data_IF_076248122697
#
_entry.id   IF_076248122697
#
_cell.length_a   1.000
_cell.length_b   1.000
_cell.length_c   1.000
_cell.angle_alpha   90.00
_cell.angle_beta   90.00
_cell.angle_gamma   90.00
#
_symmetry.space_group_name_H-M   'P 1'
#
loop_
_entity.id
_entity.type
_entity.pdbx_description
1 polymer ?
#
# COMPACT_ATOMS: atom_id res chain seq x y z
N UNK A 1 -55.25 -18.17 -11.08
CA UNK A 1 -55.17 -18.43 -10.17
C UNK A 1 -54.16 -17.67 -9.37
N UNK A 2 -54.11 -16.59 -9.10
CA UNK A 2 -54.41 -16.31 -7.04
C UNK A 2 -52.88 -16.68 -6.61
N UNK A 3 -52.42 -15.48 -6.79
CA UNK A 3 -52.37 -13.92 -5.16
C UNK A 3 -51.82 -14.89 -4.20
N UNK A 4 -51.22 -14.55 -2.95
CA UNK A 4 -50.91 -14.33 -2.12
C UNK A 4 -49.48 -15.19 -1.23
N UNK A 5 -48.30 -14.76 -0.72
CA UNK A 5 -48.23 -13.19 0.11
C UNK A 5 -46.71 -13.12 0.45
N UNK A 6 -46.44 -11.65 0.84
CA UNK A 6 -45.77 -11.20 2.08
C UNK A 6 -43.77 -11.38 1.47
N UNK A 7 -43.19 -10.19 1.62
CA UNK A 7 -43.64 -9.18 2.45
C UNK A 7 -43.26 -9.32 3.79
N UNK A 8 -41.85 -8.82 4.71
CA UNK A 8 -41.36 -9.12 5.79
C UNK A 8 -39.54 -9.32 5.53
N UNK A 9 -38.62 -7.95 5.26
CA UNK A 9 -38.53 -6.47 6.46
C UNK A 9 -37.55 -6.01 5.80
N UNK A 10 -37.69 -5.13 5.13
CA UNK A 10 -36.43 -3.73 5.28
C UNK A 10 -37.31 -2.54 5.35
N UNK A 11 -37.99 -2.15 6.83
CA UNK A 11 -38.61 -0.86 6.67
C UNK A 11 -38.45 -1.00 8.57
N UNK A 12 -37.37 -0.21 9.16
CA UNK A 12 -37.22 -0.05 10.34
C UNK A 12 -36.01 1.17 9.85
N UNK A 13 -36.90 2.72 10.12
CA UNK A 13 -37.21 3.30 11.12
C UNK A 13 -37.48 4.58 11.12
N UNK A 14 -39.05 5.27 10.52
CA UNK A 14 -39.87 6.30 10.83
C UNK A 14 -41.19 6.28 11.70
N UNK A 15 -41.33 6.85 12.57
CA UNK A 15 -42.82 7.73 13.14
C UNK A 15 -42.20 7.37 14.61
N UNK A 16 -42.18 8.15 15.58
CA UNK A 16 -42.41 9.17 16.61
C UNK A 16 -41.73 10.17 16.42
N UNK A 17 -42.14 11.59 17.23
CA UNK A 17 -43.49 12.41 17.65
C UNK A 17 -43.77 13.78 16.72
N UNK A 18 -44.80 13.20 16.04
CA UNK A 18 -45.56 15.19 15.30
C UNK A 18 -46.95 14.90 17.37
N UNK A 19 -46.65 16.21 18.02
CA UNK A 19 -47.78 16.61 18.71
C UNK A 19 -47.65 18.29 19.19
N UNK A 20 -48.35 18.94 18.40
CA UNK A 20 -48.69 20.18 18.66
C UNK A 20 -48.19 20.26 19.88
N UNK A 21 -47.68 21.84 20.06
CA UNK A 21 -47.98 23.20 20.78
C UNK A 21 -48.26 24.04 20.25
N UNK A 22 -49.70 24.28 20.08
CA UNK A 22 -50.07 25.56 19.45
C UNK A 22 -50.58 26.13 20.85
N UNK A 23 -49.64 26.94 21.31
CA UNK A 23 -49.87 27.84 22.29
C UNK A 23 -50.28 29.71 22.45
N UNK A 24 -51.33 29.87 21.97
CA UNK A 24 -51.66 31.16 21.81
C UNK A 24 -51.55 31.76 22.86
N UNK A 25 -50.78 32.77 23.41
CA UNK A 25 -50.54 33.62 24.34
C UNK A 25 -50.74 35.21 23.41
N UNK A 26 -51.59 36.07 24.04
CA UNK A 26 -51.86 37.40 24.11
C UNK A 26 -51.28 38.65 23.84
N UNK A 27 -51.78 39.27 23.05
CA UNK A 27 -51.46 40.70 22.39
C UNK A 27 -50.41 41.81 23.57
N UNK A 28 -49.17 42.08 23.72
CA UNK A 28 -49.06 43.39 23.44
C UNK A 28 -47.67 44.13 22.77
N UNK A 29 -48.02 44.92 21.91
CA UNK A 29 -47.42 45.75 21.19
C UNK A 29 -45.78 45.91 21.22
N UNK A 30 -45.15 45.82 20.23
CA UNK A 30 -44.22 46.67 19.26
C UNK A 30 -43.86 45.75 17.88
N UNK A 31 -44.20 46.94 17.37
CA UNK A 31 -44.00 46.61 16.10
C UNK A 31 -42.83 45.90 15.49
N UNK A 32 -42.90 44.90 14.58
CA UNK A 32 -42.02 43.67 13.61
C UNK A 32 -43.16 43.18 12.60
N UNK A 33 -43.11 44.26 11.64
CA UNK A 33 -43.60 43.88 10.12
C UNK A 33 -42.86 42.59 9.30
N UNK A 34 -42.95 41.76 9.27
CA UNK A 34 -42.26 40.27 8.37
C UNK A 34 -42.81 41.23 7.45
N UNK A 35 -41.91 41.01 5.97
CA UNK A 35 -42.10 41.41 4.81
C UNK A 35 -42.32 39.61 4.26
N UNK A 36 -43.60 39.37 4.25
CA UNK A 36 -43.70 38.05 3.49
C UNK A 36 -43.67 37.80 2.21
N UNK A 37 -42.91 37.86 1.20
CA UNK A 37 -43.08 37.67 -0.52
C UNK A 37 -42.82 36.16 -1.09
N UNK A 38 -44.27 35.29 -1.13
CA UNK A 38 -44.73 34.37 -2.06
C UNK A 38 -44.14 33.06 -1.91
N UNK A 39 -44.72 32.22 -0.73
CA UNK A 39 -45.05 30.86 -1.12
C UNK A 39 -43.92 29.79 -1.77
N UNK A 40 -43.34 28.82 -0.61
CA UNK A 40 -44.19 27.15 -0.70
C UNK A 40 -43.29 26.65 0.42
N UNK A 41 -44.07 25.14 1.13
CA UNK A 41 -43.96 24.65 2.40
C UNK A 41 -42.87 23.62 2.12
N UNK A 42 -41.41 24.01 2.92
CA UNK A 42 -39.84 23.39 3.00
C UNK A 42 -39.27 23.89 2.94
N UNK A 43 -38.96 25.22 3.24
CA UNK A 43 -37.60 25.93 3.68
C UNK A 43 -37.20 25.98 5.38
N UNK A 44 -36.65 25.07 5.45
CA UNK A 44 -36.16 24.91 7.59
C UNK A 44 -35.48 26.36 7.33
N UNK A 45 -35.49 27.36 7.94
CA UNK A 45 -34.64 28.42 8.35
C UNK A 45 -33.72 28.23 9.43
N UNK A 46 -32.70 28.25 8.74
CA UNK A 46 -31.43 26.94 9.36
C UNK A 46 -30.69 28.19 9.89
N UNK A 47 -31.12 29.39 11.04
CA UNK A 47 -30.59 29.81 12.03
C UNK A 47 -31.65 30.21 13.09
N UNK A 48 -31.55 29.47 14.27
CA UNK A 48 -32.11 30.56 15.16
C UNK A 48 -31.07 31.18 16.24
N UNK A 49 -31.54 32.05 15.88
CA UNK A 49 -30.69 33.70 16.13
C UNK A 49 -31.22 34.40 17.43
N UNK A 50 -30.80 34.64 18.48
CA UNK A 50 -31.44 35.58 19.52
C UNK A 50 -31.03 36.91 19.06
N UNK A 51 -32.15 37.79 18.36
CA UNK A 51 -32.05 38.79 17.98
C UNK A 51 -33.01 39.56 16.80
N UNK A 52 -33.32 40.44 16.80
CA UNK A 52 -33.88 41.17 15.33
C UNK A 52 -33.26 40.83 14.45
N UNK A 53 -33.86 40.02 13.19
CA UNK A 53 -33.43 39.88 11.87
C UNK A 53 -33.78 40.63 10.55
N UNK A 54 -32.68 40.79 9.83
CA UNK A 54 -33.20 41.56 8.28
C UNK A 54 -33.34 40.62 7.04
N UNK A 55 -34.41 40.60 6.25
CA UNK A 55 -34.57 39.94 5.22
C UNK A 55 -33.99 40.78 3.54
N UNK A 56 -33.23 39.81 2.91
CA UNK A 56 -32.80 40.39 1.52
C UNK A 56 -32.72 39.46 0.38
N UNK A 57 -33.52 40.04 -0.91
CA UNK A 57 -33.49 38.77 -1.60
C UNK A 57 -32.26 39.42 -2.60
N UNK A 58 -31.84 38.44 -3.19
CA UNK A 58 -30.11 38.40 -4.04
C UNK A 58 -29.13 38.43 -3.37
N UNK A 59 -27.98 37.57 -4.53
CA UNK A 59 -26.29 37.42 -3.80
C UNK A 59 -26.05 38.76 -3.90
N UNK A 60 -25.50 39.12 -2.77
CA UNK A 60 -24.64 40.58 -2.88
C UNK A 60 -23.53 40.42 -1.46
N UNK A 61 -22.33 40.67 -1.95
CA UNK A 61 -21.68 41.13 -0.67
C UNK A 61 -21.98 42.50 -0.15
N UNK A 62 -22.08 42.62 1.11
CA UNK A 62 -22.72 44.15 1.76
C UNK A 62 -21.60 44.50 2.55
N UNK A 63 -21.19 45.50 2.15
CA UNK A 63 -20.21 46.26 3.02
C UNK A 63 -21.20 46.99 3.96
N UNK A 64 -22.33 47.66 3.76
CA UNK A 64 -23.20 48.23 4.41
C UNK A 64 -24.75 47.76 3.80
N UNK A 65 -26.04 47.58 4.79
CA UNK A 65 -27.38 47.63 4.20
C UNK A 65 -28.22 48.55 4.95
N UNK A 66 -29.12 48.86 4.14
CA UNK A 66 -30.33 50.17 4.62
C UNK A 66 -31.31 49.54 4.34
N UNK A 67 -31.96 49.63 5.29
CA UNK A 67 -33.49 49.55 5.22
C UNK A 67 -34.44 50.74 4.62
N UNK A 68 -35.78 49.99 4.38
CA UNK A 68 -36.68 50.82 3.32
C UNK A 68 -36.66 52.17 3.66
N UNK A 69 -36.12 52.66 5.09
CA UNK A 69 -36.35 54.36 4.92
C UNK A 69 -35.26 54.58 5.22
N UNK A 70 -34.17 54.17 4.51
CA UNK A 70 -33.21 54.40 4.28
C UNK A 70 -31.66 54.47 5.33
N UNK A 71 -32.28 53.77 6.53
CA UNK A 71 -31.51 53.66 7.87
C UNK A 71 -30.68 52.74 7.97
N UNK A 72 -29.35 52.46 7.96
CA UNK A 72 -28.55 51.44 8.07
C UNK A 72 -28.43 50.21 9.40
N UNK A 73 -28.80 49.16 8.52
CA UNK A 73 -28.93 47.80 9.84
C UNK A 73 -27.91 47.67 10.72
N UNK A 74 -27.92 47.96 11.92
CA UNK A 74 -26.95 47.55 13.13
C UNK A 74 -26.91 46.91 14.19
N UNK A 75 -26.06 46.12 14.69
CA UNK A 75 -26.11 45.30 15.72
C UNK A 75 -27.16 44.38 15.12
N UNK A 76 -27.01 43.71 14.30
CA UNK A 76 -28.05 42.51 13.68
C UNK A 76 -27.83 41.55 12.51
N UNK A 77 -28.08 40.76 12.60
CA UNK A 77 -27.93 40.00 11.55
C UNK A 77 -28.58 40.11 10.48
N UNK A 78 -28.42 39.59 9.19
CA UNK A 78 -28.99 39.74 8.04
C UNK A 78 -28.79 38.46 7.26
N UNK A 79 -30.34 38.05 7.28
CA UNK A 79 -30.23 36.79 6.23
C UNK A 79 -30.54 37.06 4.60
N UNK A 80 -29.71 36.80 3.73
CA UNK A 80 -29.90 37.09 2.16
C UNK A 80 -30.26 35.97 2.00
N UNK A 81 -31.23 35.94 1.09
CA UNK A 81 -31.32 34.34 0.32
C UNK A 81 -31.40 34.73 -1.21
N UNK A 82 -30.39 34.36 -2.14
CA UNK A 82 -29.98 34.24 -3.13
C UNK A 82 -31.29 33.43 -4.37
N UNK A 83 -31.76 33.81 -4.78
CA UNK A 83 -32.59 32.77 -5.95
C UNK A 83 -31.31 32.60 -7.13
N UNK A 84 -31.34 30.90 -6.86
CA UNK A 84 -30.10 30.72 -8.50
C UNK A 84 -31.21 30.60 -9.19
N UNK A 85 -30.74 30.20 -10.60
CA UNK A 85 -31.29 29.90 -11.96
C UNK A 85 -31.80 28.86 -11.46
N UNK A 86 -31.93 27.51 -10.69
CA UNK A 86 -32.50 26.47 -10.69
C UNK A 86 -33.39 25.78 -9.14
N UNK A 87 -33.93 27.21 -9.00
CA UNK A 87 -34.98 27.12 -7.92
C UNK A 87 -34.32 26.46 -6.38
N UNK A 88 -32.78 26.65 -6.37
CA UNK A 88 -32.13 26.45 -5.12
C UNK A 88 -31.76 27.45 -4.50
N UNK A 89 -32.23 27.78 -2.86
CA UNK A 89 -32.07 29.05 -2.35
C UNK A 89 -31.19 28.73 -1.79
N UNK A 90 -30.18 30.08 -1.56
CA UNK A 90 -28.78 29.79 -1.23
C UNK A 90 -28.68 30.74 0.11
N UNK A 91 -28.55 30.34 1.24
CA UNK A 91 -29.32 31.21 2.11
C UNK A 91 -27.64 31.60 3.30
N UNK A 92 -27.45 33.21 3.14
CA UNK A 92 -26.26 33.94 3.72
C UNK A 92 -26.29 34.49 5.02
N UNK A 93 -25.43 34.55 6.01
CA UNK A 93 -25.79 35.32 6.93
C UNK A 93 -24.60 36.42 6.85
N UNK A 94 -24.85 37.65 7.33
CA UNK A 94 -23.97 38.55 7.39
C UNK A 94 -24.62 39.36 9.07
N UNK A 95 -23.28 39.59 9.88
CA UNK A 95 -23.87 40.52 10.61
C UNK A 95 -23.00 41.78 10.65
N UNK A 96 -23.91 42.88 10.71
CA UNK A 96 -23.60 44.54 11.14
C UNK A 96 -22.98 45.39 12.41
N UNK A 97 -22.16 45.63 12.48
CA UNK A 97 -21.59 46.68 13.45
C UNK A 97 -22.34 47.71 14.23
N UNK A 98 -21.85 48.60 15.04
CA UNK A 98 -22.91 49.68 15.61
C UNK A 98 -22.84 50.46 14.37
N UNK A 99 -21.93 50.65 13.88
CA UNK A 99 -22.07 51.73 12.51
C UNK A 99 -22.81 51.28 11.70
N UNK A 100 -23.12 49.86 11.46
CA UNK A 100 -23.66 48.98 10.11
C UNK A 100 -22.99 48.52 8.73
N UNK A 101 -21.37 48.26 9.36
CA UNK A 101 -20.55 48.01 8.47
C UNK A 101 -20.49 46.30 8.54
N UNK A 102 -20.62 45.93 7.73
CA UNK A 102 -20.12 44.15 7.92
C UNK A 102 -19.32 43.39 8.74
N UNK A 103 -19.29 42.96 9.57
CA UNK A 103 -18.39 42.36 10.43
C UNK A 103 -17.49 40.91 9.60
N UNK A 104 -16.60 40.54 10.00
CA UNK A 104 -15.56 39.95 9.34
C UNK A 104 -14.39 39.00 9.97
N UNK A 105 -13.94 37.78 9.77
CA UNK A 105 -13.02 36.83 10.63
C UNK A 105 -13.89 36.70 11.63
N UNK A 106 -13.09 36.22 12.97
CA UNK A 106 -13.63 35.95 14.51
C UNK A 106 -14.18 36.78 14.99
N UNK A 107 -15.56 36.63 15.34
CA UNK A 107 -16.47 37.44 15.96
C UNK A 107 -16.98 36.51 17.40
N UNK A 108 -17.23 37.40 18.53
CA UNK A 108 -18.01 36.94 19.37
C UNK A 108 -19.03 38.30 19.61
N UNK A 109 -20.52 37.22 19.03
CA UNK A 109 -21.84 37.88 19.42
C UNK A 109 -22.80 37.40 20.15
N UNK A 110 -23.01 38.01 21.08
CA UNK A 110 -23.51 37.46 22.18
C UNK A 110 -23.14 36.43 22.62
N UNK A 111 -21.91 36.14 23.07
CA UNK A 111 -21.26 35.37 24.00
C UNK A 111 -21.15 34.43 23.33
N UNK A 112 -21.48 34.17 21.95
CA UNK A 112 -21.25 32.85 20.89
C UNK A 112 -20.18 33.60 19.96
N UNK A 113 -19.39 32.05 19.36
CA UNK A 113 -18.10 32.74 18.50
C UNK A 113 -18.61 31.59 16.83
N UNK A 114 -18.32 33.28 16.06
CA UNK A 114 -18.56 32.63 14.51
C UNK A 114 -17.29 33.24 13.77
N UNK A 115 -17.06 32.11 12.73
CA UNK A 115 -16.33 33.08 11.71
C UNK A 115 -17.00 33.57 10.37
N UNK A 116 -16.35 35.02 10.04
CA UNK A 116 -17.23 35.30 8.71
C UNK A 116 -16.23 35.50 7.66
N UNK A 117 -16.63 35.02 7.04
CA UNK A 117 -15.32 34.98 5.89
C UNK A 117 -14.38 36.51 5.71
N UNK A 118 -13.46 36.59 5.45
CA UNK A 118 -12.24 37.45 5.18
C UNK A 118 -12.79 38.53 4.01
N UNK A 119 -13.54 37.82 2.87
CA UNK A 119 -13.44 38.50 1.79
C UNK A 119 -14.73 39.26 1.80
N UNK A 120 -16.19 38.54 2.20
CA UNK A 120 -17.52 38.73 2.07
C UNK A 120 -18.55 39.02 3.63
N UNK A 121 -17.50 38.36 4.50
CA UNK A 121 -18.40 38.55 5.79
C UNK A 121 -19.32 37.79 5.68
N UNK A 122 -19.44 36.77 5.11
CA UNK A 122 -20.48 35.55 5.63
C UNK A 122 -20.06 35.10 6.37
N UNK A 123 -21.41 33.95 7.04
CA UNK A 123 -20.75 33.08 8.32
C UNK A 123 -20.17 32.02 7.62
N UNK A 124 -19.58 31.23 8.27
CA UNK A 124 -18.93 29.54 7.85
C UNK A 124 -20.00 28.73 8.92
N UNK A 125 -20.14 27.24 8.53
CA UNK A 125 -20.92 26.82 8.92
C UNK A 125 -19.93 25.06 8.36
N UNK A 126 -20.39 24.04 9.50
CA UNK A 126 -19.38 23.02 9.30
C UNK A 126 -18.33 22.91 9.46
N UNK A 127 -17.41 21.85 8.84
CA UNK A 127 -15.95 21.80 8.84
C UNK A 127 -15.38 23.34 8.12
N UNK A 128 -14.75 23.75 9.00
CA UNK A 128 -14.35 25.02 8.34
C UNK A 128 -12.42 24.91 8.71
N UNK A 129 -11.64 25.83 7.64
CA UNK A 129 -10.22 25.32 7.63
C UNK A 129 -9.73 26.32 8.23
N UNK A 130 -8.88 27.10 9.28
CA UNK A 130 -8.27 28.09 9.11
C UNK A 130 -7.12 28.20 10.23
N UNK A 131 -5.89 28.60 9.27
CA UNK A 131 -4.36 28.15 9.38
C UNK A 131 -3.99 27.04 9.97
N UNK A 132 -3.95 25.74 8.93
CA UNK A 132 -4.05 24.59 9.40
C UNK A 132 -4.86 23.90 10.46
N UNK A 133 -5.49 24.45 11.49
CA UNK A 133 -5.88 23.83 12.17
C UNK A 133 -7.68 24.15 11.46
N UNK A 134 -8.41 23.03 11.87
CA UNK A 134 -9.98 22.68 11.62
C UNK A 134 -10.70 23.19 13.38
N UNK A 135 -11.96 23.37 11.99
CA UNK A 135 -13.39 24.04 13.60
C UNK A 135 -14.39 23.28 13.07
N UNK A 136 -15.06 23.07 13.82
CA UNK A 136 -16.42 22.72 13.84
C UNK A 136 -17.73 23.94 13.61
N UNK A 137 -18.43 24.52 13.11
CA UNK A 137 -19.37 25.16 13.38
C UNK A 137 -21.02 24.23 13.17
N UNK A 138 -21.31 24.41 14.28
CA UNK A 138 -23.00 24.07 14.05
C UNK A 138 -23.65 24.16 13.07
N UNK A 139 -24.07 23.44 11.88
CA UNK A 139 -24.34 23.61 10.76
C UNK A 139 -25.73 24.38 10.32
N UNK A 140 -26.34 24.55 11.49
CA UNK A 140 -28.05 25.66 11.46
C UNK A 140 -27.56 26.43 12.10
N UNK A 141 -26.33 27.07 12.87
CA UNK A 141 -26.55 28.28 13.63
C UNK A 141 -24.97 28.73 13.74
N UNK A 142 -23.80 28.15 12.89
CA UNK A 142 -23.18 28.58 12.43
C UNK A 142 -21.82 29.11 14.12
N UNK A 143 -22.58 28.61 14.65
CA UNK A 143 -21.96 28.81 16.16
C UNK A 143 -20.52 27.48 16.31
N UNK A 144 -19.48 28.04 16.65
CA UNK A 144 -17.97 27.42 16.93
C UNK A 144 -18.46 26.17 18.47
N UNK A 145 -18.27 25.53 17.63
CA UNK A 145 -18.45 23.94 19.19
C UNK A 145 -16.93 24.83 19.65
N UNK A 146 -17.20 24.04 21.11
CA UNK A 146 -15.59 23.95 21.71
C UNK A 146 -15.92 22.63 22.59
N UNK A 147 -16.30 21.81 22.12
CA UNK A 147 -16.44 20.14 23.29
C UNK A 147 -17.32 19.32 22.27
N UNK A 148 -16.83 17.79 22.28
CA UNK A 148 -18.41 17.44 21.42
C UNK A 148 -17.03 16.50 20.37
N UNK A 149 -17.94 15.34 19.73
CA UNK A 149 -17.24 14.57 18.78
C UNK A 149 -18.05 14.53 17.49
N UNK A 150 -17.23 14.90 16.17
CA UNK A 150 -17.90 15.06 14.95
C UNK A 150 -17.00 14.21 13.74
N UNK A 151 -18.15 13.66 12.84
CA UNK A 151 -17.22 13.20 11.56
C UNK A 151 -17.33 13.83 10.66
N UNK A 152 -15.80 13.47 9.58
CA UNK A 152 -15.87 14.01 8.62
C UNK A 152 -14.87 13.13 7.63
N UNK A 153 -15.25 12.94 6.58
CA UNK A 153 -14.88 12.28 5.77
C UNK A 153 -14.47 10.62 5.91
N UNK A 154 -15.48 9.79 6.34
CA UNK A 154 -15.50 8.47 7.54
C UNK A 154 -14.71 9.13 9.12
N UNK A 155 -13.51 9.77 9.49
CA UNK A 155 -13.28 10.33 10.65
C UNK A 155 -13.88 10.83 11.56
N UNK A 156 -13.37 10.35 13.05
CA UNK A 156 -14.02 11.06 14.11
C UNK A 156 -13.09 12.10 14.61
N UNK A 157 -13.71 13.28 15.14
CA UNK A 157 -12.90 14.21 15.59
C UNK A 157 -13.56 14.44 16.86
N UNK A 158 -12.50 14.80 17.84
CA UNK A 158 -13.24 15.71 19.19
C UNK A 158 -12.45 17.30 18.58
N UNK A 159 -13.24 18.18 19.58
CA UNK A 159 -13.06 19.57 19.60
C UNK A 159 -12.92 19.75 21.01
N UNK A 160 -11.38 20.31 20.90
CA UNK A 160 -11.07 20.68 21.98
C UNK A 160 -11.78 22.03 22.52
N UNK A 161 -11.49 22.99 23.70
CA UNK A 161 -12.08 23.91 24.33
C UNK A 161 -11.56 24.92 23.87
N UNK A 162 -10.37 24.97 23.14
CA UNK A 162 -10.43 26.00 22.04
C UNK A 162 -10.89 26.04 20.63
N UNK A 163 -11.61 25.18 20.46
CA UNK A 163 -12.73 25.18 18.87
C UNK A 163 -11.39 24.20 18.27
N UNK A 164 -9.91 24.04 18.51
CA UNK A 164 -10.37 23.32 17.27
C UNK A 164 -10.32 21.42 17.28
N UNK A 165 -9.98 20.78 16.52
CA UNK A 165 -10.68 19.89 15.64
C UNK A 165 -9.06 19.11 16.58
N UNK A 166 -9.11 17.69 17.37
CA UNK A 166 -8.23 17.02 17.45
C UNK A 166 -8.77 15.27 17.14
N UNK A 167 -8.24 14.43 16.34
CA UNK A 167 -8.64 12.60 15.83
C UNK A 167 -8.97 12.60 17.08
N UNK A 168 -10.36 11.60 17.54
CA UNK A 168 -11.14 11.21 18.38
C UNK A 168 -10.25 9.33 18.69
N UNK A 169 -9.31 9.68 19.26
CA UNK A 169 -8.61 8.16 20.08
C UNK A 169 -9.85 6.97 20.66
N UNK A 170 -9.98 6.56 20.07
CA UNK A 170 -11.06 5.07 20.41
C UNK A 170 -10.88 4.79 21.64
N UNK A 171 -9.58 4.77 22.59
CA UNK A 171 -9.26 4.19 23.84
C UNK A 171 -9.61 4.99 24.63
N UNK A 172 -9.92 4.48 26.15
CA UNK A 172 -10.46 4.88 27.90
C UNK A 172 -9.24 5.79 28.12
N UNK A 173 -9.93 6.78 29.28
CA UNK A 173 -8.38 7.43 29.90
C UNK A 173 -7.15 6.81 30.39
N UNK A 174 -7.47 5.30 30.14
CA UNK A 174 -6.29 4.92 30.65
C UNK A 174 -5.25 4.14 29.59
N UNK A 175 -5.74 4.35 28.34
CA UNK A 175 -5.32 4.08 26.91
C UNK A 175 -4.68 4.99 26.36
N UNK A 176 -4.13 4.60 25.11
CA UNK A 176 -3.54 5.74 24.10
C UNK A 176 -1.93 5.55 24.17
N UNK A 177 -1.50 6.56 23.46
CA UNK A 177 -0.09 7.41 23.01
C UNK A 177 0.83 7.68 24.33
N UNK A 178 2.05 7.17 24.81
CA UNK A 178 2.77 7.72 25.39
C UNK A 178 4.39 7.57 25.80
N UNK A 179 4.86 8.47 25.92
CA UNK A 179 6.48 8.67 26.05
C UNK A 179 7.03 8.34 27.25
N UNK A 180 7.70 7.29 26.92
CA UNK A 180 8.70 6.31 27.94
C UNK A 180 9.99 6.13 27.95
N UNK A 181 11.28 6.78 28.28
CA UNK A 181 12.66 6.74 27.73
C UNK A 181 12.86 6.87 26.32
N UNK A 182 12.66 8.07 26.02
CA UNK A 182 12.39 8.85 24.53
C UNK A 182 11.99 8.13 23.32
N UNK A 183 11.22 6.85 23.82
CA UNK A 183 10.13 6.07 22.68
C UNK A 183 8.63 6.14 23.42
N UNK A 184 8.44 5.56 22.11
CA UNK A 184 6.68 5.78 21.88
C UNK A 184 6.06 4.20 22.41
N UNK A 185 5.32 4.21 23.19
CA UNK A 185 4.31 3.32 23.78
C UNK A 185 2.76 3.16 23.49
N UNK A 186 2.01 2.30 23.43
CA UNK A 186 1.06 2.21 23.45
C UNK A 186 0.60 1.90 24.83
N UNK A 187 -1.05 2.12 25.17
CA UNK A 187 -1.69 0.87 26.36
C UNK A 187 -3.08 0.99 25.56
N UNK A 188 -3.27 -0.30 26.31
CA UNK A 188 -4.78 -0.91 25.44
C UNK A 188 -5.43 -1.40 26.95
N UNK A 189 -6.82 -1.27 27.70
CA UNK A 189 -7.22 -1.98 28.73
C UNK A 189 -6.27 -1.92 29.49
N UNK A 190 -5.50 -0.67 30.26
CA UNK A 190 -5.03 -0.77 31.34
C UNK A 190 -3.29 -1.33 31.05
N UNK A 191 -3.40 -2.08 30.00
CA UNK A 191 -1.31 -2.68 30.16
C UNK A 191 -1.06 -2.28 28.85
N UNK A 192 0.26 -2.47 28.78
CA UNK A 192 1.42 -1.75 27.57
C UNK A 192 1.05 -3.03 27.01
N UNK A 193 1.13 -2.66 25.69
CA UNK A 193 1.33 -3.31 24.39
C UNK A 193 2.78 -3.80 23.88
N UNK A 194 2.73 -5.43 23.99
CA UNK A 194 3.69 -6.19 23.57
C UNK A 194 3.49 -6.82 22.60
N UNK A 195 4.59 -7.20 21.84
CA UNK A 195 4.41 -7.98 20.26
C UNK A 195 3.24 -8.12 19.17
N UNK A 196 2.56 -7.22 19.02
CA UNK A 196 1.18 -6.75 19.35
C UNK A 196 1.07 -5.83 18.32
N UNK A 197 -0.33 -5.37 17.32
CA UNK A 197 -0.31 -4.10 16.43
C UNK A 197 -1.54 -3.64 16.96
N UNK A 198 -1.07 -2.02 16.68
CA UNK A 198 -2.05 -0.99 16.79
C UNK A 198 -2.89 -0.25 15.42
N UNK A 199 -3.57 -0.50 15.67
CA UNK A 199 -4.51 0.41 14.48
C UNK A 199 -5.20 1.58 15.26
N UNK A 200 -4.29 2.42 15.20
CA UNK A 200 -5.19 3.97 15.24
C UNK A 200 -5.30 5.28 14.33
N UNK A 201 -6.46 5.50 14.24
CA UNK A 201 -6.75 5.96 13.38
C UNK A 201 -6.81 5.86 11.61
N UNK A 202 -6.89 4.49 11.63
CA UNK A 202 -6.36 3.40 10.21
C UNK A 202 -4.90 3.40 9.66
N UNK A 203 -4.10 4.18 10.97
CA UNK A 203 -2.86 3.88 10.69
C UNK A 203 -2.27 2.50 11.52
N UNK A 204 -1.57 1.44 11.22
CA UNK A 204 -1.03 0.56 11.84
C UNK A 204 0.78 1.17 12.46
N UNK A 205 0.59 0.28 13.94
CA UNK A 205 1.63 0.57 14.41
C UNK A 205 2.16 -0.78 15.16
N UNK A 206 3.51 -1.59 15.19
CA UNK A 206 3.60 -2.49 16.01
C UNK A 206 4.62 -2.14 17.07
N UNK A 207 4.41 -2.79 18.23
CA UNK A 207 4.97 -2.70 19.15
C UNK A 207 6.35 -4.05 19.60
N UNK A 208 7.31 -3.67 20.28
CA UNK A 208 8.28 -4.85 20.04
C UNK A 208 8.17 -5.34 21.39
N UNK A 209 8.94 -6.46 22.04
CA UNK A 209 8.86 -7.42 22.74
C UNK A 209 8.89 -6.77 24.58
N UNK A 210 9.42 -5.34 24.38
CA UNK A 210 9.20 -3.98 25.05
C UNK A 210 8.85 -3.58 25.88
N UNK A 211 7.49 -3.25 24.28
CA UNK A 211 6.41 -2.81 24.01
C UNK A 211 6.56 -0.57 23.94
N UNK A 212 8.06 -0.51 23.21
CA UNK A 212 8.45 0.67 22.30
C UNK A 212 7.82 0.24 20.35
N UNK A 213 7.58 1.07 20.51
CA UNK A 213 6.78 1.09 18.64
C UNK A 213 8.09 1.35 17.85
N UNK A 214 7.62 0.03 16.78
CA UNK A 214 8.97 0.17 15.83
C UNK A 214 8.66 1.27 15.01
N UNK A 215 10.27 1.68 14.86
CA UNK A 215 9.96 2.97 13.69
C UNK A 215 11.20 3.00 13.19
N UNK A 216 11.30 3.38 12.14
CA UNK A 216 12.52 3.46 10.77
C UNK A 216 13.21 2.24 10.37
N UNK A 217 12.50 1.43 10.24
CA UNK A 217 13.40 0.11 9.70
C UNK A 217 11.84 -0.52 9.08
N UNK A 218 12.48 -1.99 8.30
CA UNK A 218 12.15 -3.50 7.87
C UNK A 218 12.11 -4.45 8.91
N UNK A 219 11.19 -4.86 8.93
CA UNK A 219 11.52 -6.19 10.11
C UNK A 219 10.42 -6.85 10.16
N UNK A 220 10.73 -8.53 10.12
CA UNK A 220 9.92 -9.48 10.19
C UNK A 220 9.32 -9.55 11.20
N UNK A 221 8.14 -9.51 11.36
CA UNK A 221 6.57 -9.96 11.98
C UNK A 221 5.60 -10.96 11.27
N UNK A 222 5.85 -12.11 12.64
CA UNK A 222 5.04 -13.41 12.03
C UNK A 222 5.25 -13.83 10.75
N UNK A 223 6.39 -13.85 10.31
CA UNK A 223 7.00 -14.41 9.21
C UNK A 223 6.86 -13.71 7.42
N UNK A 224 6.13 -12.23 7.96
CA UNK A 224 6.04 -11.33 6.56
C UNK A 224 7.02 -10.17 7.26
N UNK A 225 7.48 -9.40 6.19
CA UNK A 225 7.76 -8.44 6.45
C UNK A 225 6.94 -6.64 6.11
N UNK A 226 7.67 -6.02 6.68
CA UNK A 226 6.71 -4.82 7.07
C UNK A 226 7.57 -3.88 7.64
N UNK A 227 7.25 -2.45 6.10
CA UNK A 227 8.30 -1.10 6.45
C UNK A 227 7.70 -0.04 7.82
N UNK A 228 8.41 0.38 7.76
CA UNK A 228 8.07 1.47 9.37
C UNK A 228 8.48 2.65 9.29
N UNK A 229 7.78 4.12 8.97
CA UNK A 229 8.43 5.12 8.79
C UNK A 229 8.81 5.69 10.15
N UNK A 230 9.73 6.43 10.50
CA UNK A 230 11.00 7.26 11.39
C UNK A 230 9.30 7.61 12.63
N UNK A 231 8.12 8.14 12.45
CA UNK A 231 6.97 7.89 13.19
C UNK A 231 6.38 6.69 13.69
N UNK A 232 6.87 5.39 12.91
CA UNK A 232 6.43 4.51 13.43
C UNK A 232 5.52 3.84 12.43
N UNK A 233 4.09 4.72 11.85
CA UNK A 233 3.60 4.66 10.93
C UNK A 233 4.13 3.10 9.62
N UNK A 234 3.20 2.37 9.98
CA UNK A 234 3.34 1.22 8.60
C UNK A 234 3.13 1.51 7.01
N UNK A 235 4.18 1.71 6.67
CA UNK A 235 4.13 2.05 5.16
C UNK A 235 3.48 1.29 4.37
N UNK A 236 2.99 1.56 3.14
CA UNK A 236 1.83 0.73 2.48
C UNK A 236 1.91 1.45 1.08
N UNK A 237 1.97 0.46 -0.01
CA UNK A 237 1.81 1.04 -1.09
C UNK A 237 3.36 2.00 -1.53
N UNK A 238 4.24 1.51 -0.74
CA UNK A 238 5.29 1.63 -1.00
C UNK A 238 6.66 1.23 -2.15
N UNK A 239 7.97 1.16 -2.43
CA UNK A 239 9.17 0.33 -2.45
C UNK A 239 9.81 1.05 -1.65
N UNK A 240 10.88 -0.25 -1.04
CA UNK A 240 11.72 -0.01 -0.49
C UNK A 240 12.76 -0.90 -0.75
N UNK A 241 14.39 -0.73 -0.95
CA UNK A 241 15.46 -1.11 -1.12
C UNK A 241 15.67 -1.89 0.61
N UNK A 242 15.84 -3.05 0.64
CA UNK A 242 16.31 -3.62 1.73
C UNK A 242 16.59 -5.28 1.41
N UNK A 243 18.33 -5.73 1.77
CA UNK A 243 18.81 -6.63 1.63
C UNK A 243 19.39 -6.83 0.29
N UNK A 244 20.01 -5.65 -0.41
CA UNK A 244 19.81 -6.63 -1.58
C UNK A 244 19.16 -5.99 -2.50
N UNK A 245 17.65 -6.30 -2.42
CA UNK A 245 16.22 -6.39 -2.84
C UNK A 245 15.59 -4.93 -3.07
N UNK A 246 14.42 -5.15 -3.99
CA UNK A 246 13.67 -4.48 -3.82
C UNK A 246 12.09 -4.76 -3.72
N UNK A 247 11.21 -4.30 -2.60
CA UNK A 247 9.92 -4.92 -2.20
C UNK A 247 8.96 -3.77 -2.32
N UNK A 248 7.85 -4.06 -3.05
CA UNK A 248 6.65 -3.56 -2.83
C UNK A 248 5.93 -3.92 -1.52
N UNK A 249 5.53 -2.99 -0.82
CA UNK A 249 4.66 -3.01 0.50
C UNK A 249 3.49 -2.91 -0.23
N UNK A 250 2.43 -3.90 0.11
CA UNK A 250 1.50 -3.00 -0.46
C UNK A 250 -0.36 -2.53 0.08
N UNK A 251 -1.51 -2.79 0.23
CA UNK A 251 -2.27 -2.03 0.74
C UNK A 251 -2.01 -2.90 2.63
N UNK A 252 -1.98 -3.84 2.15
CA UNK A 252 -1.84 -4.63 3.58
C UNK A 252 -0.66 -4.59 3.98
N UNK A 253 0.24 -3.88 3.76
CA UNK A 253 1.58 -4.18 4.16
C UNK A 253 2.50 -4.68 4.50
N UNK A 254 2.08 -6.04 2.82
CA UNK A 254 3.19 -7.03 3.06
C UNK A 254 3.94 -6.83 2.18
N UNK A 255 5.50 -6.73 2.66
CA UNK A 255 6.42 -6.45 1.56
C UNK A 255 6.20 -7.89 0.82
N UNK A 256 6.38 -7.90 -0.53
CA UNK A 256 5.61 -8.58 -1.10
C UNK A 256 7.56 -8.09 -2.41
N UNK A 257 8.13 -9.23 -2.35
CA UNK A 257 9.53 -8.92 -3.30
C UNK A 257 9.64 -8.46 -4.52
N UNK A 258 9.38 -7.29 -5.27
CA UNK A 258 9.60 -6.93 -6.41
C UNK A 258 10.86 -7.20 -7.31
N UNK A 259 10.96 -7.96 -7.97
CA UNK A 259 11.59 -8.78 -8.89
C UNK A 259 12.32 -7.49 -10.04
N UNK A 260 13.50 -6.74 -9.81
CA UNK A 260 14.19 -6.49 -11.16
C UNK A 260 13.69 -7.66 -12.15
N UNK A 261 13.54 -6.97 -13.67
CA UNK A 261 13.55 -7.78 -14.46
C UNK A 261 14.25 -8.52 -14.97
N UNK A 262 15.84 -8.29 -13.87
CA UNK A 262 17.25 -8.72 -14.32
C UNK A 262 17.97 -8.66 -12.85
N UNK A 263 17.36 -9.11 -11.96
CA UNK A 263 17.80 -9.55 -10.46
C UNK A 263 18.40 -10.99 -10.22
N UNK A 264 19.52 -11.37 -10.19
CA UNK A 264 19.79 -12.81 -10.35
C UNK A 264 19.94 -13.09 -8.60
N UNK A 265 19.11 -13.25 -8.14
CA UNK A 265 18.85 -13.47 -6.80
C UNK A 265 19.60 -14.54 -6.04
N UNK A 266 20.59 -15.39 -6.67
CA UNK A 266 21.67 -16.28 -6.63
C UNK A 266 22.88 -15.33 -6.76
N UNK A 267 23.44 -14.17 -6.97
CA UNK A 267 23.97 -13.44 -7.51
C UNK A 267 25.12 -13.78 -6.29
N UNK A 268 24.97 -13.95 -4.34
CA UNK A 268 25.55 -14.09 -3.61
C UNK A 268 25.90 -15.63 -2.76
N UNK A 269 24.73 -16.42 -3.48
CA UNK A 269 24.61 -17.57 -2.78
C UNK A 269 25.80 -17.93 -4.15
N UNK A 270 26.57 -19.04 -2.71
CA UNK A 270 27.35 -19.85 -3.50
C UNK A 270 27.70 -21.51 -3.55
N UNK A 271 26.30 -21.92 -3.37
CA UNK A 271 25.97 -23.00 -3.67
C UNK A 271 25.83 -22.99 -4.86
N UNK A 272 24.51 -22.34 -5.01
CA UNK A 272 23.49 -22.21 -6.42
C UNK A 272 24.52 -21.44 -7.72
N UNK A 273 25.63 -20.67 -7.32
CA UNK A 273 26.67 -20.44 -8.22
C UNK A 273 27.84 -21.38 -8.47
N UNK A 274 27.66 -22.64 -7.84
CA UNK A 274 28.47 -24.01 -7.79
C UNK A 274 27.53 -24.44 -8.82
N UNK A 275 26.38 -24.62 -9.05
CA UNK A 275 25.21 -25.58 -9.70
C UNK A 275 25.19 -24.68 -11.09
N UNK A 276 25.35 -23.19 -11.03
CA UNK A 276 25.26 -22.64 -12.46
C UNK A 276 26.93 -22.94 -13.22
N UNK A 277 28.02 -22.97 -12.07
CA UNK A 277 29.63 -22.99 -12.73
C UNK A 277 29.60 -24.91 -13.88
N UNK A 278 28.81 -25.67 -12.77
CA UNK A 278 28.62 -27.35 -13.64
C UNK A 278 28.20 -27.45 -14.80
N UNK A 279 27.52 -26.52 -15.62
CA UNK A 279 26.72 -26.02 -16.79
C UNK A 279 26.96 -24.49 -17.56
N UNK A 280 28.30 -23.87 -16.82
CA UNK A 280 28.13 -22.55 -17.53
C UNK A 280 28.71 -22.93 -18.82
N UNK A 281 29.41 -23.89 -19.27
CA UNK A 281 30.12 -23.85 -20.90
C UNK A 281 28.97 -23.98 -21.64
N UNK A 282 27.87 -24.58 -21.22
CA UNK A 282 26.85 -25.17 -21.40
C UNK A 282 25.71 -23.68 -21.97
N UNK A 283 25.48 -23.41 -20.82
CA UNK A 283 24.11 -21.77 -20.95
C UNK A 283 25.47 -20.73 -22.04
N UNK A 284 26.58 -20.97 -21.85
CA UNK A 284 27.21 -19.98 -22.29
C UNK A 284 27.51 -19.91 -24.09
N UNK A 285 27.67 -21.48 -24.35
CA UNK A 285 27.36 -21.81 -25.76
C UNK A 285 26.25 -21.64 -26.36
N UNK A 286 25.30 -21.79 -25.47
CA UNK A 286 23.29 -21.17 -25.95
C UNK A 286 23.80 -19.79 -25.62
N UNK A 287 24.37 -19.18 -25.78
CA UNK A 287 23.98 -17.31 -25.57
C UNK A 287 23.25 -17.02 -24.13
N UNK A 288 23.27 -18.09 -23.40
CA UNK A 288 22.98 -17.58 -21.79
C UNK A 288 23.77 -17.30 -21.08
N UNK A 289 23.28 -16.38 -19.66
CA UNK A 289 23.71 -15.67 -18.72
C UNK A 289 24.68 -16.73 -17.44
N UNK A 290 25.53 -17.05 -17.46
CA UNK A 290 25.94 -18.39 -16.36
C UNK A 290 25.59 -17.07 -14.43
N UNK A 291 25.29 -16.25 -15.02
CA UNK A 291 24.81 -15.44 -13.55
C UNK A 291 23.39 -16.27 -12.96
N UNK A 292 22.55 -16.52 -13.91
CA UNK A 292 21.33 -17.13 -13.56
C UNK A 292 20.88 -18.46 -13.41
N UNK A 293 20.59 -18.76 -13.27
CA UNK A 293 20.27 -20.09 -12.72
C UNK A 293 19.45 -20.83 -13.79
N UNK A 294 20.02 -21.87 -14.77
CA UNK A 294 19.53 -22.46 -15.91
C UNK A 294 20.19 -21.35 -16.71
N UNK A 295 20.64 -20.44 -16.45
CA UNK A 295 20.97 -19.18 -17.88
C UNK A 295 20.62 -18.32 -18.29
N UNK A 296 19.31 -18.25 -17.72
CA UNK A 296 18.52 -17.46 -18.07
C UNK A 296 17.44 -16.71 -16.51
N UNK A 297 16.68 -15.43 -17.07
CA UNK A 297 16.00 -14.82 -15.99
C UNK A 297 14.59 -15.40 -15.95
N UNK A 298 14.16 -15.57 -14.84
CA UNK A 298 12.62 -16.37 -14.39
C UNK A 298 12.08 -14.92 -14.70
N UNK A 299 11.10 -15.09 -15.68
CA UNK A 299 9.86 -13.83 -15.49
C UNK A 299 10.72 -12.63 -16.62
N UNK A 300 11.84 -12.47 -16.75
CA UNK A 300 11.97 -11.49 -18.13
C UNK A 300 11.53 -11.32 -19.07
N UNK A 301 11.26 -12.30 -20.01
CA UNK A 301 10.09 -12.02 -21.20
C UNK A 301 9.67 -13.63 -21.46
N UNK A 302 8.32 -13.57 -22.03
CA UNK A 302 7.77 -14.60 -22.32
C UNK A 302 8.95 -15.67 -23.37
N UNK A 303 9.70 -14.83 -24.08
CA UNK A 303 10.78 -15.32 -24.83
C UNK A 303 11.49 -16.25 -24.29
N UNK A 304 11.87 -16.13 -22.96
CA UNK A 304 12.55 -17.17 -22.16
C UNK A 304 11.80 -18.16 -21.75
N UNK A 305 10.82 -18.29 -21.64
CA UNK A 305 9.72 -19.75 -21.30
C UNK A 305 9.85 -20.17 -22.62
N UNK A 306 9.30 -19.69 -23.37
CA UNK A 306 8.79 -20.28 -24.69
C UNK A 306 10.16 -21.06 -25.19
N UNK A 307 11.30 -20.15 -25.50
CA UNK A 307 12.78 -20.75 -25.92
C UNK A 307 12.94 -21.91 -25.34
N UNK A 308 12.96 -21.51 -23.79
CA UNK A 308 13.78 -22.91 -23.46
C UNK A 308 12.52 -24.37 -23.38
N UNK A 309 11.38 -23.84 -23.79
CA UNK A 309 9.79 -24.75 -23.77
C UNK A 309 10.49 -25.45 -25.08
N UNK A 310 10.61 -24.68 -26.28
CA UNK A 310 10.84 -25.39 -27.84
C UNK A 310 12.36 -26.07 -27.73
N UNK A 311 13.31 -25.73 -27.09
CA UNK A 311 14.62 -26.38 -26.51
C UNK A 311 14.64 -27.73 -25.71
N UNK A 312 13.64 -27.61 -25.00
CA UNK A 312 13.17 -29.14 -24.26
C UNK A 312 12.48 -29.99 -25.16
N UNK A 313 11.34 -29.42 -25.59
CA UNK A 313 10.55 -30.28 -26.93
C UNK A 313 11.63 -30.69 -28.01
N UNK A 314 12.12 -29.75 -28.65
CA UNK A 314 12.56 -30.09 -29.87
C UNK A 314 14.16 -30.96 -29.59
N UNK A 315 15.29 -30.82 -28.50
CA UNK A 315 16.54 -31.21 -28.73
C UNK A 315 16.01 -32.37 -27.81
N UNK A 316 15.35 -32.35 -27.13
CA UNK A 316 15.68 -33.39 -25.79
C UNK A 316 14.06 -34.23 -25.92
N UNK A 317 13.01 -33.74 -26.61
CA UNK A 317 11.91 -35.00 -27.04
C UNK A 317 11.06 -34.48 -25.17
N UNK A 318 11.13 -33.39 -24.51
CA UNK A 318 10.53 -33.41 -23.45
C UNK A 318 9.58 -32.50 -23.33
N UNK A 319 8.12 -33.09 -23.30
CA UNK A 319 6.55 -32.40 -23.42
C UNK A 319 6.06 -32.27 -22.19
N UNK A 320 6.88 -32.52 -21.32
CA UNK A 320 5.91 -32.78 -19.60
C UNK A 320 7.11 -32.60 -18.47
N UNK A 321 6.45 -32.63 -17.40
CA UNK A 321 7.71 -33.28 -16.03
C UNK A 321 7.63 -34.89 -16.06
N UNK A 322 6.64 -35.39 -16.22
CA UNK A 322 7.28 -37.17 -16.41
C UNK A 322 8.45 -37.34 -17.28
N UNK A 323 8.59 -36.54 -18.54
CA UNK A 323 9.43 -37.17 -19.34
C UNK A 323 10.73 -36.67 -18.99
N UNK A 324 10.35 -35.31 -18.62
CA UNK A 324 11.69 -34.80 -17.94
C UNK A 324 12.43 -35.17 -17.04
N UNK A 325 11.28 -35.85 -15.94
CA UNK A 325 12.48 -36.70 -14.61
C UNK A 325 12.90 -37.97 -15.58
N UNK A 326 12.74 -38.65 -16.22
CA UNK A 326 13.41 -40.09 -16.87
C UNK A 326 14.44 -39.70 -17.66
N UNK A 327 14.70 -38.04 -18.15
CA UNK A 327 15.59 -37.53 -19.34
C UNK A 327 16.71 -37.51 -18.34
N UNK A 328 16.62 -36.80 -16.75
CA UNK A 328 17.39 -36.94 -15.82
C UNK A 328 17.91 -38.01 -15.69
N UNK A 329 16.96 -38.64 -14.95
CA UNK A 329 17.49 -40.08 -14.68
C UNK A 329 18.22 -40.76 -15.52
N UNK A 330 18.32 -40.76 -16.46
CA UNK A 330 19.03 -41.11 -17.93
C UNK A 330 20.35 -41.19 -17.78
N UNK A 331 20.34 -39.61 -17.91
CA UNK A 331 21.52 -38.83 -18.04
C UNK A 331 22.44 -39.14 -16.64
N UNK A 332 21.98 -39.26 -15.19
CA UNK A 332 22.51 -39.36 -13.76
C UNK A 332 23.05 -41.14 -14.06
N UNK A 333 22.38 -42.34 -14.74
CA UNK A 333 22.24 -43.39 -15.26
C UNK A 333 23.92 -43.26 -16.01
N UNK A 334 23.79 -42.72 -16.98
CA UNK A 334 24.85 -42.48 -18.18
C UNK A 334 25.97 -41.82 -17.65
N UNK A 335 25.91 -41.29 -16.41
CA UNK A 335 27.08 -40.31 -16.03
C UNK A 335 27.84 -41.56 -15.06
N UNK A 336 26.99 -42.39 -14.26
CA UNK A 336 27.35 -43.41 -13.60
C UNK A 336 28.23 -44.43 -14.08
N UNK A 337 27.79 -45.20 -15.27
CA UNK A 337 28.50 -46.06 -16.03
C UNK A 337 29.50 -45.46 -17.27
N UNK A 338 29.61 -43.77 -17.21
CA UNK A 338 30.64 -43.29 -17.78
C UNK A 338 31.95 -43.31 -17.10
N UNK A 339 33.07 -43.56 -18.18
CA UNK A 339 34.26 -43.09 -17.66
C UNK A 339 34.64 -41.58 -17.00
N UNK A 340 35.79 -41.52 -15.70
CA UNK A 340 35.99 -40.41 -15.09
C UNK A 340 36.17 -39.03 -16.55
N UNK A 341 37.22 -39.73 -17.27
CA UNK A 341 36.96 -38.30 -18.32
C UNK A 341 35.99 -38.16 -19.50
N UNK A 342 34.52 -38.63 -19.01
CA UNK A 342 33.52 -38.08 -19.95
C UNK A 342 32.44 -38.11 -19.49
N UNK A 343 32.31 -38.42 -17.69
CA UNK A 343 31.13 -38.02 -17.27
C UNK A 343 30.43 -36.86 -16.96
N UNK A 344 31.35 -36.02 -16.72
CA UNK A 344 31.16 -34.03 -16.51
C UNK A 344 30.36 -34.02 -17.33
N UNK A 345 30.31 -34.90 -18.91
CA UNK A 345 29.05 -34.28 -19.71
C UNK A 345 28.00 -34.80 -19.90
N UNK A 346 27.68 -35.54 -18.93
CA UNK A 346 26.07 -35.80 -18.63
C UNK A 346 25.89 -35.39 -17.22
N UNK A 347 26.72 -35.33 -16.42
CA UNK A 347 26.38 -34.27 -15.07
C UNK A 347 26.06 -32.83 -15.43
N UNK A 348 26.67 -32.34 -16.31
CA UNK A 348 26.51 -30.92 -16.53
C UNK A 348 24.65 -30.72 -17.38
N UNK A 349 24.40 -31.47 -17.78
CA UNK A 349 23.07 -31.59 -18.74
C UNK A 349 22.36 -31.89 -17.75
N UNK A 350 22.66 -32.89 -16.65
CA UNK A 350 21.69 -32.93 -15.98
C UNK A 350 21.24 -31.95 -14.45
N UNK A 351 22.10 -31.47 -14.43
CA UNK A 351 22.02 -29.91 -13.52
C UNK A 351 21.05 -28.97 -14.49
N UNK A 352 21.48 -28.56 -15.94
CA UNK A 352 20.80 -27.95 -16.70
C UNK A 352 19.43 -28.26 -16.69
N UNK A 353 19.15 -29.40 -16.92
CA UNK A 353 17.60 -29.69 -17.16
C UNK A 353 16.94 -29.39 -15.98
N UNK A 354 17.57 -29.77 -14.59
CA UNK A 354 17.09 -29.62 -13.59
C UNK A 354 16.94 -27.80 -13.34
N UNK A 355 17.53 -27.20 -14.13
CA UNK A 355 17.60 -25.69 -13.41
C UNK A 355 16.09 -25.21 -14.43
N UNK A 356 16.27 -25.87 -16.17
CA UNK A 356 14.99 -25.44 -16.92
C UNK A 356 13.78 -25.87 -16.67
N UNK A 357 13.41 -27.17 -15.93
CA UNK A 357 11.98 -27.17 -15.31
C UNK A 357 12.00 -26.22 -14.62
N UNK A 358 12.08 -25.44 -13.76
CA UNK A 358 11.95 -24.74 -13.19
C UNK A 358 11.67 -23.65 -14.24
N UNK A 359 12.51 -23.05 -14.89
CA UNK A 359 12.16 -21.84 -15.73
C UNK A 359 10.76 -22.49 -16.48
N UNK A 360 10.38 -23.57 -16.91
CA UNK A 360 8.97 -23.92 -17.84
C UNK A 360 7.81 -24.25 -16.53
N UNK A 361 8.24 -24.16 -15.49
CA UNK A 361 6.68 -24.33 -14.55
C UNK A 361 6.36 -25.69 -14.57
N UNK A 362 7.89 -26.73 -14.74
CA UNK A 362 7.83 -28.15 -14.19
C UNK A 362 7.98 -28.67 -13.08
N UNK A 363 8.77 -27.85 -12.33
CA UNK A 363 8.76 -27.97 -10.97
C UNK A 363 8.79 -26.70 -10.21
N UNK A 364 8.69 -26.40 -8.69
CA UNK A 364 9.10 -25.04 -8.37
C UNK A 364 10.76 -25.14 -7.95
N UNK A 365 10.79 -23.97 -7.64
CA UNK A 365 12.29 -23.84 -7.48
C UNK A 365 12.83 -24.36 -6.43
N UNK A 366 12.05 -24.44 -5.36
CA UNK A 366 12.37 -25.46 -4.39
C UNK A 366 12.96 -26.95 -4.72
N UNK A 367 12.20 -27.51 -5.67
CA UNK A 367 12.25 -28.88 -5.80
C UNK A 367 13.64 -28.87 -6.74
N UNK A 368 13.76 -27.84 -7.68
CA UNK A 368 15.02 -27.72 -9.14
C UNK A 368 16.27 -27.33 -8.17
N UNK A 369 16.62 -26.50 -7.03
CA UNK A 369 17.36 -26.64 -5.84
C UNK A 369 17.36 -27.54 -5.35
N UNK A 370 16.45 -28.49 -4.49
CA UNK A 370 16.60 -29.48 -4.05
C UNK A 370 17.57 -30.78 -4.86
N UNK A 371 16.79 -31.07 -6.02
CA UNK A 371 17.38 -31.82 -7.45
C UNK A 371 18.81 -31.72 -7.25
N UNK A 372 19.28 -30.43 -7.72
CA UNK A 372 20.53 -30.08 -7.75
C UNK A 372 22.00 -29.97 -6.79
N UNK A 373 21.44 -30.09 -5.54
CA UNK A 373 21.93 -30.71 -4.53
C UNK A 373 22.54 -31.69 -4.68
N UNK A 374 21.21 -33.02 -4.59
CA UNK A 374 21.85 -33.66 -4.58
C UNK A 374 22.40 -34.63 -5.54
N UNK A 375 22.55 -33.89 -7.06
CA UNK A 375 23.46 -34.26 -8.07
C UNK A 375 24.63 -33.27 -7.79
N UNK A 376 24.85 -32.37 -7.34
CA UNK A 376 26.15 -31.71 -7.14
C UNK A 376 26.95 -32.59 -5.85
N UNK A 377 25.93 -33.11 -4.50
CA UNK A 377 26.95 -34.49 -3.94
C UNK A 377 27.33 -35.27 -4.81
N UNK A 378 26.91 -35.64 -5.98
CA UNK A 378 27.51 -37.12 -6.72
C UNK A 378 28.42 -36.13 -7.18
N UNK A 379 28.74 -34.57 -7.38
CA UNK A 379 29.99 -34.55 -8.93
C UNK A 379 30.40 -34.59 -8.01
N UNK A 380 30.88 -33.33 -6.76
CA UNK A 380 31.93 -32.72 -6.13
C UNK A 380 32.80 -33.43 -5.56
N UNK A 381 32.86 -34.91 -4.90
CA UNK A 381 33.88 -36.20 -4.98
C UNK A 381 34.14 -36.63 -5.76
N UNK A 382 33.71 -36.48 -7.09
CA UNK A 382 34.37 -37.46 -8.40
C UNK A 382 35.40 -36.79 -8.89
N UNK A 383 35.57 -35.40 -8.64
CA UNK A 383 36.44 -34.49 -9.54
C UNK A 383 37.53 -33.55 -8.37
N UNK A 384 38.57 -33.51 -8.68
CA UNK A 384 39.41 -32.62 -7.99
C UNK A 384 39.55 -31.17 -8.44
N UNK A 385 38.65 -30.62 -9.29
CA UNK A 385 38.78 -29.08 -9.21
C UNK A 385 37.64 -28.96 -10.71
N UNK A 386 37.23 -27.32 -10.69
CA UNK A 386 36.50 -27.22 -12.38
C UNK A 386 37.78 -27.42 -13.76
N UNK A 387 38.88 -27.66 -13.29
CA UNK A 387 39.59 -27.73 -14.86
C UNK A 387 39.36 -29.77 -14.80
N UNK A 388 39.51 -30.41 -13.84
CA UNK A 388 39.19 -31.61 -14.25
C UNK A 388 37.80 -31.39 -14.59
N UNK A 389 36.87 -31.30 -13.80
CA UNK A 389 35.69 -31.46 -14.30
C UNK A 389 35.31 -31.20 -15.90
N UNK A 390 35.48 -29.73 -15.96
CA UNK A 390 35.33 -29.05 -17.52
C UNK A 390 36.24 -29.70 -18.49
N UNK A 391 37.40 -30.60 -18.32
CA UNK A 391 38.69 -31.38 -19.40
C UNK A 391 37.58 -32.70 -19.26
N UNK A 392 37.01 -33.20 -18.32
CA UNK A 392 35.87 -34.42 -18.20
C UNK A 392 34.30 -33.75 -19.61
N UNK A 393 34.67 -33.07 -18.99
CA UNK A 393 32.80 -32.40 -20.15
C UNK A 393 33.38 -32.38 -21.47
N UNK A 394 34.24 -31.51 -22.04
CA UNK A 394 35.17 -31.50 -22.98
C UNK A 394 35.24 -32.40 -24.03
N UNK A 395 35.78 -33.77 -23.07
CA UNK A 395 36.05 -35.27 -23.75
C UNK A 395 34.64 -35.81 -24.17
N UNK A 396 34.04 -35.77 -22.89
CA UNK A 396 32.29 -36.03 -23.28
C UNK A 396 31.61 -35.41 -24.38
N UNK A 397 31.72 -34.04 -24.43
CA UNK A 397 31.03 -33.52 -25.64
C UNK A 397 31.58 -33.85 -26.73
N UNK A 398 32.83 -34.14 -27.24
CA UNK A 398 33.86 -34.39 -28.40
C UNK A 398 33.54 -35.87 -28.76
N UNK A 399 33.16 -36.54 -27.75
CA UNK A 399 32.94 -38.13 -28.13
C UNK A 399 31.56 -38.48 -28.71
N UNK A 400 30.47 -37.12 -27.63
CA UNK A 400 29.12 -37.31 -28.69
C UNK A 400 28.95 -36.61 -29.98
N UNK A 401 29.24 -35.39 -30.10
CA UNK A 401 29.12 -34.62 -30.81
C UNK A 401 30.27 -34.70 -32.74
N UNK A 402 30.97 -35.92 -32.07
CA UNK A 402 31.99 -36.30 -33.44
C UNK A 402 32.53 -34.84 -33.90
N UNK A 403 33.00 -34.09 -33.54
CA UNK A 403 32.81 -32.42 -34.12
C UNK A 403 34.13 -31.55 -33.65
N UNK A 404 35.38 -31.77 -34.67
CA UNK A 404 36.25 -30.98 -34.19
C UNK A 404 36.33 -29.22 -33.84
N UNK A 405 35.55 -28.90 -34.94
CA UNK A 405 35.18 -27.34 -34.84
C UNK A 405 34.74 -26.96 -33.72
N UNK A 406 33.49 -27.69 -33.41
CA UNK A 406 32.58 -27.77 -31.99
C UNK A 406 33.02 -27.35 -30.89
N UNK A 407 34.62 -28.33 -30.26
CA UNK A 407 34.96 -28.52 -29.76
C UNK A 407 36.36 -27.39 -29.26
N UNK A 408 36.93 -26.78 -30.30
CA UNK A 408 37.38 -25.80 -30.28
C UNK A 408 36.83 -24.50 -29.87
N UNK A 409 35.61 -24.31 -29.98
CA UNK A 409 34.61 -23.25 -29.49
C UNK A 409 34.62 -23.21 -27.79
N UNK A 410 33.86 -24.67 -27.58
CA UNK A 410 33.92 -24.85 -26.17
C UNK A 410 35.25 -24.49 -24.94
N UNK A 411 35.87 -25.29 -25.76
CA UNK A 411 37.51 -24.44 -25.02
C UNK A 411 37.95 -22.48 -24.68
N UNK A 412 37.87 -22.30 -25.93
CA UNK A 412 37.57 -20.53 -25.97
C UNK A 412 36.62 -20.40 -25.08
N UNK A 413 35.41 -20.73 -24.74
CA UNK A 413 34.63 -20.51 -23.87
C UNK A 413 34.89 -20.39 -22.52
N UNK A 414 35.67 -22.01 -22.11
CA UNK A 414 36.47 -21.84 -20.41
C UNK A 414 37.39 -21.24 -20.21
N UNK A 415 37.93 -20.83 -21.61
CA UNK A 415 39.19 -20.11 -21.02
C UNK A 415 38.85 -18.70 -21.11
N UNK A 416 37.54 -18.29 -21.85
CA UNK A 416 36.97 -17.00 -21.28
C UNK A 416 36.25 -16.75 -19.72
N UNK A 417 35.66 -17.24 -19.93
CA UNK A 417 34.57 -17.85 -18.34
C UNK A 417 36.21 -17.85 -17.08
N UNK A 418 36.64 -18.68 -17.46
CA UNK A 418 38.43 -18.83 -16.22
C UNK A 418 39.25 -17.22 -16.74
N UNK A 419 38.72 -16.41 -17.08
CA UNK A 419 39.58 -15.06 -17.11
C UNK A 419 38.60 -14.22 -16.25
N UNK A 420 37.23 -14.35 -16.19
CA UNK A 420 36.55 -13.55 -15.62
C UNK A 420 36.23 -12.86 -14.26
N UNK A 421 37.02 -12.10 -13.37
CA UNK A 421 36.78 -11.93 -12.21
C UNK A 421 35.79 -12.16 -11.50
N UNK A 422 34.74 -11.86 -12.19
CA UNK A 422 33.98 -12.44 -11.21
C UNK A 422 32.73 -13.79 -12.19
N UNK A 423 33.71 -14.53 -12.71
CA UNK A 423 33.45 -15.47 -13.67
C UNK A 423 32.76 -16.90 -12.73
N UNK A 424 32.25 -17.77 -13.40
CA UNK A 424 31.19 -19.51 -12.43
C UNK A 424 32.22 -19.69 -12.15
N UNK A 425 33.77 -19.80 -12.37
CA UNK A 425 34.73 -20.83 -11.80
C UNK A 425 35.83 -19.92 -10.62
N UNK A 426 35.11 -19.13 -10.36
CA UNK A 426 35.85 -18.02 -9.15
C UNK A 426 35.41 -19.00 -7.51
N UNK A 427 34.01 -19.36 -8.14
CA UNK A 427 34.06 -20.02 -6.16
C UNK A 427 34.81 -21.36 -6.03
N UNK A 428 35.00 -21.44 -4.88
CA UNK A 428 35.80 -22.87 -4.89
C UNK A 428 35.09 -24.26 -5.39
N UNK A 429 35.59 -24.95 -5.59
CA UNK A 429 35.16 -26.22 -5.93
C UNK A 429 35.43 -26.86 -4.74
N UNK A 430 35.72 -26.88 -3.74
CA UNK A 430 35.15 -27.47 -2.53
C UNK A 430 34.46 -26.63 -1.27
N UNK A 431 33.45 -26.27 -2.00
CA UNK A 431 32.09 -24.83 -1.12
C UNK A 431 31.44 -26.33 -0.48
N UNK A 432 31.16 -25.93 0.75
CA UNK A 432 30.25 -26.71 1.69
C UNK A 432 28.49 -26.91 0.82
N UNK A 433 28.04 -28.23 -0.24
CA UNK A 433 27.02 -28.04 -0.53
C UNK A 433 25.71 -28.27 0.60
N UNK A 434 25.34 -27.32 0.97
CA UNK A 434 24.30 -27.35 2.14
C UNK A 434 22.92 -26.71 1.20
N UNK A 435 21.77 -26.50 2.30
CA UNK A 435 20.51 -26.26 1.62
C UNK A 435 21.02 -24.49 2.01
N UNK A 436 20.81 -23.64 0.97
CA UNK A 436 20.84 -21.97 0.96
C UNK A 436 19.37 -21.23 1.11
N UNK A 437 18.61 -21.99 0.38
CA UNK A 437 17.30 -21.36 -0.31
C UNK A 437 16.03 -21.17 1.06
#
# INVERSE_FOLDING_TARGET
MWIKNNITAKIIKLTLLTTICIVSLSFSSLANTNYYAGGEPGVQMGMQVEGQLAYSRGSRYYDEFKLSDNTLLKNQWLCSVSDTYFNDYDISWYYFDKNGRTLKRWQTINGKTYYLDDSIGQAEYGWFKYNEDWYYFEPNTGIMQTSGTYEKDGILYNIGSDGKAHFASEYSAEGGWREENEKWVFYRDGGKVKNDWISDLGIWYYFDSDGYMVGDQICSIDGNLYSFAGNGHMETNIEKFYNGVNYYFGEDGIGVRKAHKYDNIYRHNEVVQWFNATYAILTKSNNGACTYLGGYAKNSSFDSYEGVLELLQRDWGITDRASGENAVANLLLSAQNADHSTKAWYYSRAMQLSAWFYLVDYCTEQESLDRQLEIAKMIQPEFSSWDDFNRSYMNGYQKWSNNEEKIENRQFIYNYLNKLDDGPFTIRWSVSLTKTW
#
